data_IF_740462145993
#
_entry.id   IF_740462145993
#
_cell.length_a   1.000
_cell.length_b   1.000
_cell.length_c   1.000
_cell.angle_alpha   90.00
_cell.angle_beta   90.00
_cell.angle_gamma   90.00
#
_symmetry.space_group_name_H-M   'P 1'
#
loop_
_entity.id
_entity.type
_entity.pdbx_description
1 polymer ?
#
# COMPACT_ATOMS: atom_id res chain seq x y z
N UNK A 1 12.16 -0.06 10.04
CA UNK A 1 12.15 1.30 9.62
C UNK A 1 11.44 2.21 10.16
N UNK A 2 11.94 3.04 11.22
CA UNK A 2 11.50 3.41 12.25
C UNK A 2 10.54 4.56 12.42
N UNK A 3 10.44 5.23 11.19
CA UNK A 3 9.45 6.40 10.72
C UNK A 3 8.53 5.85 9.87
N UNK A 4 8.29 4.76 9.53
CA UNK A 4 7.05 4.65 8.26
C UNK A 4 5.74 4.79 9.00
N UNK A 5 4.76 5.48 8.48
CA UNK A 5 3.34 5.40 8.56
C UNK A 5 2.40 4.06 8.28
N UNK A 6 2.08 3.80 8.35
CA UNK A 6 1.32 2.26 8.03
C UNK A 6 -0.17 1.77 8.16
N UNK A 7 -0.70 1.87 7.21
CA UNK A 7 -2.21 1.79 7.01
C UNK A 7 -2.61 0.92 6.68
N UNK A 8 -3.07 0.01 7.24
CA UNK A 8 -3.54 -1.54 7.15
C UNK A 8 -5.38 -1.32 6.48
N UNK A 9 -5.59 -1.58 5.01
CA UNK A 9 -7.08 -1.69 4.43
C UNK A 9 -7.66 -2.60 5.07
N UNK A 10 -7.23 -4.12 5.71
CA UNK A 10 -8.00 -5.28 6.66
C UNK A 10 -8.74 -4.64 7.14
N UNK A 11 -8.31 -3.80 7.88
CA UNK A 11 -8.61 -2.90 9.38
C UNK A 11 -9.59 -2.49 8.77
N UNK A 12 -11.44 -2.65 9.69
CA UNK A 12 -12.68 -2.61 9.38
C UNK A 12 -12.45 -0.78 9.04
N UNK A 13 -12.36 -0.63 10.43
CA UNK A 13 -12.74 0.75 10.72
C UNK A 13 -11.97 1.98 9.61
N UNK A 14 -10.99 1.20 9.61
CA UNK A 14 -9.58 1.99 8.59
C UNK A 14 -10.49 2.35 6.87
N UNK A 15 -10.56 1.49 6.70
CA UNK A 15 -11.35 0.84 5.44
C UNK A 15 -12.60 1.56 5.55
N UNK A 16 -13.50 1.51 6.13
CA UNK A 16 -15.16 2.14 6.29
C UNK A 16 -14.51 3.83 6.01
N UNK A 17 -13.57 4.12 7.00
CA UNK A 17 -13.52 5.63 7.18
C UNK A 17 -13.09 6.19 5.74
N UNK A 18 -11.57 5.35 5.43
CA UNK A 18 -11.49 6.05 4.20
C UNK A 18 -12.48 6.18 3.02
N UNK A 19 -13.04 4.77 2.35
CA UNK A 19 -14.44 4.63 2.18
C UNK A 19 -15.42 5.55 1.82
N UNK A 20 -15.95 5.90 2.78
CA UNK A 20 -16.79 7.34 3.08
C UNK A 20 -15.72 8.51 2.43
N UNK A 21 -14.96 8.55 3.28
CA UNK A 21 -13.91 9.87 2.69
C UNK A 21 -12.76 9.75 2.69
N UNK A 22 -12.13 9.43 1.19
CA UNK A 22 -10.63 8.84 0.92
C UNK A 22 -9.79 10.56 1.48
N UNK A 23 -10.25 11.58 1.22
CA UNK A 23 -9.73 12.58 1.85
C UNK A 23 -9.52 12.84 3.56
N UNK A 24 -9.81 11.75 4.65
CA UNK A 24 -9.58 11.45 5.86
C UNK A 24 -7.40 11.09 5.55
N UNK A 25 -7.23 10.60 4.41
CA UNK A 25 -5.72 10.15 4.46
C UNK A 25 -4.72 10.96 4.63
N UNK A 26 -5.37 12.03 4.52
CA UNK A 26 -4.57 13.63 3.99
C UNK A 26 -4.38 13.89 6.24
N UNK A 27 -5.21 13.63 6.80
CA UNK A 27 -5.60 13.69 8.14
C UNK A 27 -4.59 12.71 9.10
N UNK A 28 -4.69 11.29 8.22
CA UNK A 28 -3.76 10.29 8.76
C UNK A 28 -2.66 10.45 8.74
N UNK A 29 -1.84 11.31 8.24
CA UNK A 29 -0.47 11.72 7.78
C UNK A 29 -0.22 12.74 8.21
N UNK A 30 0.48 12.50 8.86
CA UNK A 30 0.91 13.55 10.26
C UNK A 30 2.26 14.75 9.04
N UNK A 31 2.76 15.33 9.95
CA UNK A 31 3.69 16.46 9.23
C UNK A 31 5.07 15.80 9.29
N UNK A 32 5.55 15.04 10.33
CA UNK A 32 7.00 14.04 10.28
C UNK A 32 6.75 13.24 9.73
N UNK A 33 5.50 12.29 8.66
CA UNK A 33 5.66 10.98 8.02
C UNK A 33 6.30 11.22 6.79
N UNK A 34 7.38 10.51 6.29
CA UNK A 34 7.67 11.17 5.17
C UNK A 34 7.73 10.00 4.23
N UNK A 35 7.31 8.35 4.66
CA UNK A 35 7.33 7.08 4.41
C UNK A 35 5.95 6.62 4.61
N UNK A 36 4.79 6.69 3.86
CA UNK A 36 3.16 5.88 4.13
C UNK A 36 3.06 4.74 3.28
N UNK A 37 3.02 3.62 4.16
CA UNK A 37 2.92 2.25 3.90
C UNK A 37 1.06 2.45 3.25
N UNK A 38 0.83 1.90 2.29
CA UNK A 38 -0.57 1.10 2.33
C UNK A 38 -0.94 0.19 2.09
N UNK A 39 -1.28 -0.99 2.89
CA UNK A 39 -1.47 -2.17 2.47
C UNK A 39 -3.15 -2.14 2.05
N UNK A 40 -2.59 -3.46 1.12
CA UNK A 40 -4.03 -4.27 0.49
C UNK A 40 -4.99 -3.11 -0.20
N UNK A 41 -3.95 -1.80 -1.38
CA UNK A 41 -4.53 -1.33 -1.87
C UNK A 41 -5.90 -1.49 -2.75
N UNK A 42 -5.99 -2.65 -3.08
CA UNK A 42 -6.67 -3.46 -4.50
C UNK A 42 -7.58 -3.53 -3.51
N UNK A 43 -7.82 -3.22 -2.47
CA UNK A 43 -9.25 -3.15 -1.66
C UNK A 43 -10.37 -1.86 -1.99
N UNK A 44 -9.54 -0.80 -2.48
CA UNK A 44 -9.64 0.99 -2.18
C UNK A 44 -9.16 1.75 -3.58
N UNK A 45 -9.47 0.99 -5.11
CA UNK A 45 -8.45 1.55 -5.81
C UNK A 45 -8.65 2.96 -6.01
N UNK A 46 -9.87 4.00 -6.10
CA UNK A 46 -9.64 4.74 -5.69
C UNK A 46 -9.16 6.03 -4.34
N UNK A 47 -8.53 5.04 -4.00
CA UNK A 47 -7.96 5.77 -2.53
C UNK A 47 -6.19 6.07 -3.29
N UNK A 48 -6.16 5.58 -4.94
CA UNK A 48 -5.20 6.47 -5.70
C UNK A 48 -4.85 7.37 -5.78
N UNK A 49 -6.13 8.11 -6.50
CA UNK A 49 -6.42 9.49 -6.53
C UNK A 49 -5.89 10.28 -5.60
N UNK A 50 -6.04 10.07 -4.34
CA UNK A 50 -6.01 10.88 -2.85
C UNK A 50 -4.22 10.63 -2.72
N UNK A 51 -3.92 9.62 -2.73
CA UNK A 51 -2.38 9.40 -2.82
C UNK A 51 -1.45 10.28 -3.56
N UNK A 52 -2.28 10.50 -4.88
CA UNK A 52 -1.42 10.95 -6.23
C UNK A 52 -1.53 12.46 -5.67
N UNK A 53 -2.56 12.78 -5.27
CA UNK A 53 -2.83 14.74 -4.69
C UNK A 53 -1.45 14.34 -3.52
N UNK A 54 -1.59 13.74 -2.90
CA UNK A 54 -0.35 14.09 -1.94
C UNK A 54 1.08 13.75 -2.48
N UNK A 55 1.00 12.78 -2.98
CA UNK A 55 2.93 12.92 -3.43
C UNK A 55 2.62 14.52 -4.30
N UNK A 56 1.71 14.95 -4.58
CA UNK A 56 2.19 15.98 -5.76
C UNK A 56 2.47 17.12 -4.54
N UNK A 57 1.46 17.26 -3.84
CA UNK A 57 1.43 18.77 -2.72
C UNK A 57 1.90 18.57 -1.73
N UNK A 58 2.47 17.14 -1.05
CA UNK A 58 3.40 17.09 0.43
C UNK A 58 4.75 16.55 -0.08
N UNK A 59 5.13 15.95 -1.37
CA UNK A 59 6.24 15.33 -1.87
C UNK A 59 6.35 13.83 -1.14
N UNK A 60 5.14 13.52 -0.51
CA UNK A 60 5.24 12.12 0.28
C UNK A 60 5.92 11.09 -0.77
N UNK A 61 6.24 9.64 0.01
CA UNK A 61 6.68 8.53 -0.66
C UNK A 61 5.39 7.75 0.06
N UNK A 62 5.24 7.01 -1.23
CA UNK A 62 4.13 6.12 -0.89
C UNK A 62 4.81 4.84 -1.12
N UNK A 63 4.60 3.88 0.03
CA UNK A 63 4.71 2.16 -0.55
C UNK A 63 3.44 1.63 -0.40
N UNK A 64 3.40 1.27 -1.75
CA UNK A 64 1.39 0.49 -1.70
C UNK A 64 1.44 -1.48 -1.98
N UNK A 65 1.04 -1.68 -0.91
CA UNK A 65 1.24 -3.38 -1.26
C UNK A 65 -0.21 -3.54 -0.98
N UNK A 66 -0.21 -5.60 -2.01
CA UNK A 66 -1.27 -5.76 -2.13
C UNK A 66 -1.14 -7.28 -2.81
N UNK A 67 -1.62 -8.25 -2.31
CA UNK A 67 -1.71 -9.62 -2.23
C UNK A 67 -1.99 -9.87 -4.11
N UNK A 68 -2.94 -9.17 -4.30
CA UNK A 68 -3.28 -8.99 -5.90
C UNK A 68 -3.03 -7.70 -6.99
N UNK A 69 -1.79 -7.32 -7.07
CA UNK A 69 -1.65 -6.51 -7.86
C UNK A 69 -2.27 -6.58 -9.40
N UNK A 70 -2.52 -7.58 -9.93
CA UNK A 70 -3.54 -7.87 -11.10
C UNK A 70 -4.82 -6.89 -10.97
N UNK A 71 -5.36 -6.76 -9.65
CA UNK A 71 -6.84 -6.36 -9.83
C UNK A 71 -6.73 -4.79 -9.51
N UNK A 72 -5.36 -3.98 -9.22
CA UNK A 72 -4.92 -2.58 -9.71
C UNK A 72 -4.78 -2.44 -11.06
N UNK A 73 -4.08 -3.10 -11.78
CA UNK A 73 -3.99 -3.09 -13.02
C UNK A 73 -4.94 -2.64 -13.96
N UNK A 74 -6.07 -3.64 -13.39
CA UNK A 74 -7.40 -3.36 -14.57
C UNK A 74 -8.51 -2.36 -13.57
N UNK A 75 -8.43 -1.60 -12.76
CA UNK A 75 -9.34 -0.72 -12.00
C UNK A 75 -8.86 0.76 -11.98
N UNK A 76 -7.42 0.89 -12.62
CA UNK A 76 -7.00 2.29 -11.85
C UNK A 76 -5.08 2.07 -12.98
N UNK A 77 -5.65 1.39 -14.60
CA UNK A 77 -4.49 1.45 -15.45
C UNK A 77 -3.32 1.92 -15.34
N UNK A 78 -3.92 3.68 -14.80
CA UNK A 78 -2.93 4.74 -15.50
C UNK A 78 -1.97 5.15 -13.95
N UNK A 79 -1.20 4.30 -13.43
CA UNK A 79 -0.60 3.84 -12.29
C UNK A 79 0.09 5.89 -11.89
N UNK A 80 -0.57 6.51 -11.22
CA UNK A 80 -0.75 7.65 -10.73
C UNK A 80 0.83 8.89 -11.67
N UNK A 81 -0.15 8.20 -13.14
CA UNK A 81 0.26 9.27 -14.55
C UNK A 81 2.16 8.66 -14.59
N UNK A 82 2.48 7.63 -14.25
CA UNK A 82 3.97 7.29 -14.73
C UNK A 82 4.58 7.36 -13.76
N UNK A 83 4.35 7.92 -12.18
CA UNK A 83 5.16 8.40 -11.34
C UNK A 83 5.22 7.18 -10.10
N UNK A 84 4.43 6.11 -10.13
CA UNK A 84 4.82 4.79 -9.43
C UNK A 84 5.57 3.66 -9.90
N UNK A 85 6.89 3.31 -9.15
CA UNK A 85 7.44 1.93 -9.86
C UNK A 85 6.90 0.80 -9.25
N UNK A 86 6.25 -0.18 -10.07
CA UNK A 86 5.82 -0.93 -9.54
C UNK A 86 6.79 -2.08 -9.90
N UNK A 87 7.04 -2.93 -8.13
CA UNK A 87 7.82 -3.90 -8.17
C UNK A 87 6.93 -5.58 -7.85
N UNK A 88 7.00 -6.29 -8.41
CA UNK A 88 6.01 -7.57 -8.51
C UNK A 88 7.27 -8.36 -7.68
N UNK A 89 6.77 -8.96 -6.48
CA UNK A 89 7.29 -9.94 -5.62
C UNK A 89 6.76 -11.06 -5.76
N UNK A 90 7.49 -11.89 -6.91
CA UNK A 90 7.35 -13.47 -6.96
C UNK A 90 7.32 -14.72 -5.78
N UNK A 91 6.30 -15.16 -6.17
CA UNK A 91 6.67 -16.63 -4.92
C UNK A 91 8.01 -16.96 -5.17
N UNK A 92 8.32 -17.18 -3.73
CA UNK A 92 9.58 -17.55 -3.48
C UNK A 92 10.30 -19.00 -4.54
N UNK A 93 11.38 -19.38 -4.74
CA UNK A 93 11.37 -20.39 -4.99
C UNK A 93 12.44 -20.96 -4.12
N UNK A 94 12.80 -22.78 -3.67
CA UNK A 94 12.93 -23.43 -3.12
C UNK A 94 15.11 -22.89 -2.62
N UNK A 95 15.53 -22.58 -3.80
CA UNK A 95 16.64 -22.10 -3.50
C UNK A 95 16.72 -20.42 -3.18
N UNK A 96 15.73 -19.77 -3.01
CA UNK A 96 15.75 -18.19 -1.91
C UNK A 96 15.10 -18.53 -0.65
N UNK A 97 14.84 -20.10 -0.41
CA UNK A 97 14.79 -20.43 0.61
C UNK A 97 15.57 -20.59 1.85
N UNK A 98 16.81 -19.83 2.37
CA UNK A 98 18.31 -20.09 2.85
C UNK A 98 18.07 -20.52 4.41
N UNK A 99 16.63 -21.00 4.63
CA UNK A 99 16.64 -21.77 6.39
C UNK A 99 14.73 -21.73 6.64
N UNK A 100 14.12 -22.69 5.88
CA UNK A 100 12.66 -23.03 6.87
C UNK A 100 13.04 -23.96 7.87
N UNK A 101 12.32 -23.17 8.70
CA UNK A 101 12.39 -23.70 10.02
C UNK A 101 10.79 -24.31 10.38
N UNK A 102 10.87 -25.39 9.67
CA UNK A 102 9.75 -26.00 9.88
C UNK A 102 9.31 -25.71 11.44
N UNK A 103 8.40 -25.39 11.49
CA UNK A 103 7.47 -25.59 13.10
C UNK A 103 7.12 -27.28 12.82
N UNK A 104 7.39 -28.22 14.18
CA UNK A 104 6.80 -29.29 14.38
C UNK A 104 5.70 -29.18 14.31
N UNK A 105 4.59 -29.74 13.64
CA UNK A 105 3.24 -29.92 13.79
C UNK A 105 2.95 -30.93 15.05
N UNK A 106 2.79 -30.42 16.09
CA UNK A 106 2.09 -30.80 16.91
C UNK A 106 0.50 -31.13 16.51
#
# INVERSE_FOLDING_TARGET
MPNARVIDLLNTRTFSALVRDPGRLAEIIGEGDELVVIDEVQKLPELLDEVHRLIQKRRLTFLLTGSSARKLKHGGANLLAGRAREARLLPLVSSEIKAFKTAPIC
#
